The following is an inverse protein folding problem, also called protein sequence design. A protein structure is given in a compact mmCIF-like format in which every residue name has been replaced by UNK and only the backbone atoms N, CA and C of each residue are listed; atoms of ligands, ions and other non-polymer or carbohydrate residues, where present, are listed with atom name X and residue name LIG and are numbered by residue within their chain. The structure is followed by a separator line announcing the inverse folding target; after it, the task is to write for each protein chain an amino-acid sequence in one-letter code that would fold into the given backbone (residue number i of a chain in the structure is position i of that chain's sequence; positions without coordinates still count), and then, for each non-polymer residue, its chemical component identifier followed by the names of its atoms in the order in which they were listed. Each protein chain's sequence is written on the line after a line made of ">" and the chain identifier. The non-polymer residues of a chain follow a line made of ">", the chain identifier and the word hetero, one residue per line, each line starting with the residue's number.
data_IF_778887125812
#
_entry.id   IF_778887125812
#
_cell.length_a   1.000
_cell.length_b   1.000
_cell.length_c   1.000
_cell.angle_alpha   90.00
_cell.angle_beta   90.00
_cell.angle_gamma   90.00
#
_symmetry.space_group_name_H-M   'P 1'
#
loop_
_entity.id
_entity.type
_entity.pdbx_description
1 polymer ?
#
# COMPACT_ATOMS: atom_id res chain seq x y z
N UNK A 1 -9.56 -9.74 0.02
CA UNK A 1 -8.25 -10.37 -0.11
C UNK A 1 -7.94 -10.84 1.41
N UNK A 2 -7.43 -12.39 1.52
CA UNK A 2 -6.81 -12.59 2.80
C UNK A 2 -5.58 -12.26 2.96
N UNK A 3 -5.61 -11.74 4.08
CA UNK A 3 -3.86 -10.91 4.06
C UNK A 3 -3.57 -11.03 6.04
N UNK A 4 -2.36 -10.99 6.19
CA UNK A 4 -1.75 -10.94 7.63
C UNK A 4 -2.26 -9.05 8.35
N UNK A 5 -2.64 -8.25 7.69
CA UNK A 5 -2.47 -6.55 8.46
C UNK A 5 -3.25 -7.05 10.25
N UNK A 6 -3.79 -7.53 9.83
CA UNK A 6 -4.64 -8.13 11.34
C UNK A 6 -3.62 -8.34 12.43
N UNK A 7 -2.90 -9.95 11.92
CA UNK A 7 -2.38 -10.60 12.54
C UNK A 7 -1.00 -9.36 12.75
N UNK A 8 -0.30 -8.57 11.46
CA UNK A 8 0.93 -8.12 11.97
C UNK A 8 0.41 -6.75 12.88
N UNK A 9 -0.26 -6.10 12.77
CA UNK A 9 -0.93 -5.12 13.69
C UNK A 9 -1.08 -5.60 15.39
N UNK A 10 -1.56 -6.74 15.42
CA UNK A 10 -1.71 -7.54 16.95
C UNK A 10 -0.40 -7.81 17.70
N UNK A 11 0.72 -8.12 16.89
CA UNK A 11 2.24 -8.59 16.83
C UNK A 11 2.87 -7.09 17.46
N UNK A 12 2.47 -6.49 17.19
CA UNK A 12 2.95 -4.80 17.37
C UNK A 12 2.21 -4.49 18.73
N UNK A 13 0.69 -4.84 19.32
CA UNK A 13 0.14 -4.03 20.58
C UNK A 13 -0.51 -2.83 20.05
N UNK A 14 -1.01 -2.71 18.70
CA UNK A 14 -1.32 -1.67 18.55
C UNK A 14 -2.79 -2.09 18.00
N UNK A 15 -4.06 -0.56 18.30
CA UNK A 15 -4.92 -0.72 18.31
C UNK A 15 -4.96 -0.05 16.49
N UNK A 16 -6.37 -0.27 16.33
CA UNK A 16 -6.61 0.21 14.48
C UNK A 16 -6.26 1.73 14.66
N UNK A 17 -6.79 2.38 15.42
CA UNK A 17 -6.67 4.18 15.68
C UNK A 17 -5.02 4.58 15.70
N UNK A 18 -3.75 3.77 16.43
CA UNK A 18 -2.80 3.65 16.47
C UNK A 18 -2.49 3.68 15.01
N UNK A 19 -2.68 2.48 14.33
CA UNK A 19 -1.76 1.92 13.06
C UNK A 19 -2.56 2.99 11.72
N UNK A 20 -3.70 3.35 11.73
CA UNK A 20 -4.53 4.05 11.50
C UNK A 20 -3.48 5.83 11.45
N UNK A 21 -3.31 6.51 12.33
CA UNK A 21 -2.36 7.65 12.52
C UNK A 21 -0.91 7.49 11.64
N UNK A 22 -0.41 6.38 12.23
CA UNK A 22 1.17 5.94 11.41
C UNK A 22 0.75 5.90 9.85
N UNK A 23 0.28 5.04 9.54
CA UNK A 23 -0.16 5.03 7.59
C UNK A 23 -1.39 5.98 7.73
N UNK A 24 -1.74 6.85 8.48
CA UNK A 24 -2.29 8.08 7.68
C UNK A 24 -3.79 7.69 6.72
N UNK A 25 -4.38 6.52 8.03
CA UNK A 25 -5.46 5.60 7.02
C UNK A 25 -6.52 5.55 7.69
N UNK A 26 -7.81 5.83 8.13
CA UNK A 26 -9.28 5.72 8.98
C UNK A 26 -8.85 4.59 9.68
N UNK A 27 -9.24 4.13 10.67
CA UNK A 27 -9.59 2.76 11.63
C UNK A 27 -10.61 2.22 10.75
N UNK A 28 -11.73 2.67 10.35
CA UNK A 28 -12.46 1.64 9.68
C UNK A 28 -12.33 1.30 7.93
N UNK A 29 -11.86 2.00 7.40
CA UNK A 29 -11.00 1.72 6.35
C UNK A 29 -10.17 0.61 6.21
N UNK A 30 -8.98 0.72 7.91
CA UNK A 30 -8.60 -0.19 8.19
C UNK A 30 -8.70 -1.40 8.54
N UNK A 31 -9.79 -1.45 9.22
CA UNK A 31 -10.78 -3.05 9.56
C UNK A 31 -11.22 -3.29 8.23
N UNK A 32 -11.91 -2.82 7.47
CA UNK A 32 -12.07 -3.15 6.09
C UNK A 32 -10.91 -4.18 5.50
N UNK A 33 -9.91 -3.21 5.48
CA UNK A 33 -9.07 -3.92 4.89
C UNK A 33 -8.19 -5.26 5.55
N UNK A 34 -8.13 -5.22 6.88
CA UNK A 34 -7.93 -6.61 7.78
C UNK A 34 -8.74 -7.72 7.67
N UNK A 35 -9.94 -7.42 7.30
CA UNK A 35 -10.84 -8.36 7.02
C UNK A 35 -11.17 -8.68 5.71
N UNK A 36 -10.37 -7.69 4.69
CA UNK A 36 -10.02 -8.03 3.04
C UNK A 36 -11.78 -7.98 2.28
N UNK A 37 -12.51 -6.94 2.78
CA UNK A 37 -14.15 -6.12 2.56
C UNK A 37 -13.45 -5.47 1.44
N UNK A 38 -12.74 -4.58 1.58
CA UNK A 38 -12.08 -3.83 0.77
C UNK A 38 -10.54 -3.97 0.64
N UNK A 39 -9.86 -3.70 -0.82
CA UNK A 39 -8.15 -3.90 -0.75
C UNK A 39 -7.93 -2.12 -1.02
N UNK A 40 -6.70 -1.73 -0.31
CA UNK A 40 -6.38 -0.60 -0.93
C UNK A 40 -5.63 -0.68 -2.13
N UNK A 41 -4.72 0.65 -2.49
CA UNK A 41 -3.94 0.33 -3.74
C UNK A 41 -2.73 -0.12 -3.38
N UNK A 42 -1.90 -1.04 -4.47
CA UNK A 42 -0.79 -1.54 -4.07
C UNK A 42 0.24 -0.64 -3.57
N UNK A 43 0.25 0.59 -3.54
CA UNK A 43 1.40 1.45 -2.80
C UNK A 43 1.11 1.79 -1.35
N UNK A 44 -0.15 1.57 -1.08
CA UNK A 44 -0.61 1.10 0.33
C UNK A 44 -0.31 -0.19 1.12
N UNK A 45 -0.23 -1.01 -0.08
CA UNK A 45 0.05 -2.47 0.63
C UNK A 45 1.82 -2.73 0.42
N UNK A 46 2.34 -1.50 -0.47
CA UNK A 46 4.42 -1.23 -0.22
C UNK A 46 4.15 -1.04 1.15
N UNK A 47 3.34 0.17 1.36
CA UNK A 47 3.60 1.11 2.37
C UNK A 47 3.26 0.13 3.88
N UNK A 48 2.37 -0.52 3.64
CA UNK A 48 2.56 -1.56 5.05
C UNK A 48 3.17 -2.42 5.18
N UNK A 49 3.69 -3.32 4.00
CA UNK A 49 5.06 -4.45 4.52
C UNK A 49 6.14 -3.79 4.79
N UNK A 50 6.40 -2.59 4.17
CA UNK A 50 7.81 -1.67 4.55
C UNK A 50 7.67 -0.92 6.02
N UNK A 51 6.32 -0.61 6.67
CA UNK A 51 6.21 -0.59 8.01
C UNK A 51 5.95 -1.71 8.72
N UNK A 52 5.70 -2.40 8.50
CA UNK A 52 6.04 -3.72 9.02
C UNK A 52 7.44 -4.67 8.82
N UNK A 53 8.31 -4.49 8.36
CA UNK A 53 9.42 -5.02 7.97
C UNK A 53 9.19 -6.09 7.39
N UNK A 54 8.16 -6.73 6.35
CA UNK A 54 8.21 -7.44 6.20
C UNK A 54 7.64 -7.91 4.21
N UNK A 55 8.09 -8.94 3.81
CA UNK A 55 7.80 -9.33 2.49
C UNK A 55 6.24 -9.10 2.01
N UNK A 56 5.86 -8.30 0.82
CA UNK A 56 4.39 -8.10 0.56
C UNK A 56 3.88 -9.41 0.54
N UNK A 57 4.52 -10.52 -0.25
CA UNK A 57 3.98 -12.01 -0.93
C UNK A 57 3.75 -12.28 1.04
N UNK A 58 4.63 -12.15 2.29
CA UNK A 58 3.66 -12.45 3.29
C UNK A 58 2.65 -11.59 4.01
N UNK A 59 2.62 -10.24 3.16
CA UNK A 59 1.87 -9.60 3.98
C UNK A 59 -0.15 -10.10 3.40
N UNK A 60 0.17 -10.38 1.97
CA UNK A 60 -0.57 -11.11 1.30
C UNK A 60 -1.02 -13.11 1.42
N UNK A 61 -0.39 -13.17 2.36
CA UNK A 61 -0.11 -14.90 2.00
C UNK A 61 -0.20 -15.68 0.99
N UNK A 62 1.00 -14.86 -0.13
CA UNK A 62 1.60 -15.77 -1.20
C UNK A 62 2.85 -16.39 -0.68
N UNK A 63 3.52 -16.13 0.59
CA UNK A 63 4.26 -16.79 1.76
C UNK A 63 4.55 -16.96 2.58
N UNK A 64 4.81 -18.11 3.44
CA UNK A 64 5.19 -18.11 4.76
C UNK A 64 6.48 -17.62 5.01
N UNK A 65 7.34 -17.46 4.42
CA UNK A 65 8.53 -16.58 4.81
C UNK A 65 8.60 -15.33 4.83
N UNK A 66 8.80 -14.57 6.12
CA UNK A 66 8.30 -13.01 6.42
C UNK A 66 8.85 -12.68 5.99
N UNK A 67 9.89 -12.55 5.73
CA UNK A 67 11.01 -11.48 4.86
C UNK A 67 12.33 -12.25 3.76
N UNK A 68 12.95 -11.53 3.24
CA UNK A 68 14.56 -11.91 3.23
C UNK A 68 15.61 -11.95 3.49
N UNK A 69 15.77 -12.09 4.75
CA UNK A 69 16.90 -11.51 5.65
C UNK A 69 17.93 -12.50 5.38
N UNK A 70 19.30 -11.76 5.99
CA UNK A 70 20.57 -12.81 5.55
C UNK A 70 21.60 -11.91 6.23
N UNK A 71 22.48 -13.36 6.60
CA UNK A 71 23.83 -12.85 7.63
C UNK A 71 24.77 -13.39 7.53
N UNK A 72 25.23 -14.10 6.47
CA UNK A 72 26.39 -14.44 5.54
C UNK A 72 26.47 -13.91 4.24
N UNK A 73 27.80 -14.12 3.92
CA UNK A 73 27.83 -14.15 2.08
C UNK A 73 27.03 -15.08 1.42
N UNK A 74 27.34 -16.10 1.89
CA UNK A 74 26.55 -17.36 1.36
C UNK A 74 25.08 -17.31 1.45
N UNK A 75 24.37 -16.46 2.26
CA UNK A 75 23.11 -16.47 2.00
C UNK A 75 22.64 -15.81 1.26
N UNK A 76 23.53 -13.86 1.55
CA UNK A 76 23.33 -13.24 0.44
C UNK A 76 23.58 -13.74 -1.37
N UNK A 77 24.39 -14.41 -1.48
CA UNK A 77 24.72 -14.95 -3.17
C UNK A 77 23.24 -15.57 -2.84
N UNK A 78 22.92 -16.69 -2.21
CA UNK A 78 21.85 -17.52 -2.22
C UNK A 78 20.72 -16.94 -2.58
N UNK A 79 20.47 -15.74 -2.55
CA UNK A 79 19.36 -14.81 -2.67
C UNK A 79 19.65 -13.91 -3.87
N UNK A 80 20.89 -13.31 -4.48
CA UNK A 80 21.07 -13.12 -5.63
C UNK A 80 20.82 -13.72 -6.94
N UNK A 81 21.05 -15.20 -6.57
CA UNK A 81 20.71 -16.62 -7.61
C UNK A 81 18.92 -16.30 -7.37
N UNK A 82 18.64 -16.63 -6.31
CA UNK A 82 16.94 -16.43 -6.25
C UNK A 82 16.32 -15.70 -7.13
N UNK A 83 16.85 -14.54 -6.91
CA UNK A 83 16.50 -13.43 -7.74
C UNK A 83 16.62 -13.47 -9.47
N UNK A 84 17.90 -14.17 -9.73
CA UNK A 84 18.24 -14.49 -11.18
C UNK A 84 17.76 -15.44 -11.40
N UNK A 85 17.03 -16.56 -11.04
CA UNK A 85 16.46 -17.78 -11.34
C UNK A 85 14.46 -17.62 -10.88
N UNK A 86 14.34 -16.26 -10.94
CA UNK A 86 13.17 -15.53 -10.39
C UNK A 86 12.06 -16.39 -9.97
N UNK A 87 13.44 -17.55 -8.74
CA UNK A 87 12.26 -17.99 -7.68
C UNK A 87 11.53 -16.37 -6.69
N UNK A 88 12.11 -15.53 -6.49
CA UNK A 88 11.44 -14.11 -6.02
C UNK A 88 11.87 -12.93 -6.91
N UNK A 89 11.29 -12.10 -6.10
CA UNK A 89 11.35 -10.14 -7.31
C UNK A 89 11.60 -9.35 -6.37
N UNK A 90 12.28 -8.38 -6.89
CA UNK A 90 12.99 -7.21 -5.39
C UNK A 90 11.69 -6.33 -5.30
N UNK A 91 10.46 -6.14 -6.18
CA UNK A 91 9.29 -5.85 -5.52
C UNK A 91 8.74 -6.28 -5.24
N UNK A 92 8.48 -6.98 -3.88
CA UNK A 92 8.22 -8.65 -3.51
C UNK A 92 8.58 -8.46 -2.12
N UNK A 93 10.22 -8.09 -2.00
CA UNK A 93 11.14 -8.13 -0.68
C UNK A 93 10.60 -6.87 -0.23
N UNK A 94 10.83 -6.56 1.04
CA UNK A 94 10.78 -5.51 2.23
C UNK A 94 11.66 -4.35 1.66
N UNK A 95 11.58 -3.11 1.47
CA UNK A 95 13.03 -2.22 1.18
C UNK A 95 13.73 -2.19 2.05
N UNK A 96 13.61 -3.02 3.57
CA UNK A 96 14.84 -2.99 4.65
C UNK A 96 15.85 -4.00 3.64
N UNK A 97 15.15 -5.30 3.69
CA UNK A 97 15.78 -6.21 2.86
C UNK A 97 16.51 -6.20 1.34
N UNK A 98 16.04 -5.35 0.67
CA UNK A 98 16.27 -4.51 -0.34
C UNK A 98 17.24 -3.56 -0.29
N UNK A 99 17.48 -3.17 0.64
CA UNK A 99 18.42 -2.03 0.92
C UNK A 99 19.64 -2.84 1.32
N UNK A 100 19.53 -3.52 2.59
CA UNK A 100 21.05 -4.46 3.03
C UNK A 100 21.40 -5.37 2.06
N UNK A 101 20.51 -5.88 1.36
CA UNK A 101 21.11 -6.94 0.16
C UNK A 101 22.23 -5.89 -1.05
N UNK A 102 21.67 -4.53 -0.93
CA UNK A 102 22.17 -3.36 -1.87
C UNK A 102 23.42 -2.91 -1.40
N UNK A 103 23.25 -2.73 0.04
CA UNK A 103 24.46 -2.32 0.64
C UNK A 103 25.91 -3.30 1.02
N UNK A 104 25.01 -4.86 1.06
CA UNK A 104 25.61 -5.61 0.96
C UNK A 104 26.54 -5.94 -0.65
N UNK A 105 25.98 -5.88 -1.47
CA UNK A 105 26.55 -6.05 -2.64
C UNK A 105 27.37 -4.91 -2.91
N UNK A 106 27.03 -3.65 -2.86
CA UNK A 106 28.05 -2.70 -2.68
C UNK A 106 29.43 -2.75 -2.06
N UNK A 107 29.09 -3.42 -1.11
CA UNK A 107 30.44 -3.83 -0.12
C UNK A 107 31.26 -4.99 -0.62
N UNK A 108 30.82 -6.23 -1.73
CA UNK A 108 30.92 -6.87 -2.10
C UNK A 108 31.55 -7.23 -3.63
N UNK A 109 31.79 -6.43 -4.07
CA UNK A 109 31.91 -6.09 -5.64
C UNK A 109 33.19 -7.01 -6.41
N UNK A 110 34.31 -7.23 -5.32
CA UNK A 110 35.44 -8.03 -6.18
C UNK A 110 35.14 -9.40 -6.03
N UNK A 111 34.16 -9.93 -5.27
CA UNK A 111 33.42 -11.30 -4.52
C UNK A 111 32.53 -11.68 -5.82
N UNK A 112 31.30 -10.68 -6.78
CA UNK A 112 30.64 -10.39 -7.20
C UNK A 112 31.35 -10.47 -9.12
N UNK A 113 32.67 -9.71 -9.03
CA UNK A 113 33.15 -9.79 -10.42
C UNK A 113 33.71 -11.03 -10.44
N UNK A 114 34.36 -12.13 -9.41
CA UNK A 114 34.72 -13.07 -9.71
C UNK A 114 34.20 -14.06 -10.80
N UNK A 115 35.14 -14.77 -11.55
CA UNK A 115 34.56 -15.93 -12.61
C UNK A 115 33.13 -16.68 -12.26
N UNK A 116 32.58 -16.56 -11.23
CA UNK A 116 32.00 -17.82 -10.91
C UNK A 116 30.55 -17.13 -10.40
N UNK A 117 30.59 -15.31 -10.26
CA UNK A 117 29.26 -15.20 -9.75
C UNK A 117 29.25 -13.40 -10.93
N UNK A 118 29.65 -13.56 -12.22
CA UNK A 118 29.47 -12.78 -13.03
C UNK A 118 28.31 -12.13 -13.47
N UNK A 119 27.15 -13.49 -13.30
CA UNK A 119 25.67 -12.95 -13.40
C UNK A 119 25.11 -12.46 -12.36
N UNK A 120 25.39 -12.80 -10.98
CA UNK A 120 24.98 -12.16 -9.81
C UNK A 120 24.99 -10.65 -9.87
N UNK A 121 26.38 -10.19 -10.36
CA UNK A 121 26.82 -8.75 -10.69
C UNK A 121 25.40 -8.12 -11.24
N UNK A 122 24.97 -8.57 -12.28
CA UNK A 122 23.57 -8.08 -12.99
C UNK A 122 22.88 -7.75 -12.72
N UNK A 123 22.48 -8.66 -11.67
CA UNK A 123 21.13 -8.95 -10.33
C UNK A 123 21.56 -7.59 -9.93
N UNK A 124 22.65 -7.75 -8.80
CA UNK A 124 22.80 -6.56 -8.04
C UNK A 124 22.79 -5.49 -8.78
N UNK A 125 23.19 -4.95 -9.92
CA UNK A 125 23.01 -3.97 -10.03
C UNK A 125 21.78 -3.61 -10.85
N UNK A 126 21.07 -4.64 -11.11
CA UNK A 126 19.54 -4.15 -11.37
C UNK A 126 18.37 -3.59 -9.85
N UNK A 127 19.04 -4.66 -8.84
CA UNK A 127 18.64 -4.13 -7.37
C UNK A 127 18.59 -2.75 -7.09
N UNK A 128 19.75 -2.37 -7.28
CA UNK A 128 20.59 -1.20 -6.91
C UNK A 128 19.98 -0.48 -7.60
N UNK A 129 19.52 -0.26 -9.01
CA UNK A 129 18.96 0.93 -9.61
C UNK A 129 17.63 0.66 -8.79
N UNK A 130 16.64 -0.76 -9.18
CA UNK A 130 15.24 -0.50 -8.45
C UNK A 130 15.22 0.14 -7.20
N UNK A 131 16.09 -0.19 -6.37
CA UNK A 131 15.74 0.27 -4.97
C UNK A 131 16.30 1.82 -4.97
N UNK A 132 17.45 2.64 -5.42
CA UNK A 132 17.05 3.80 -5.79
C UNK A 132 16.06 4.45 -6.48
N UNK A 133 15.08 3.85 -7.23
CA UNK A 133 14.01 4.35 -7.79
C UNK A 133 12.68 4.54 -6.88
N UNK A 134 12.85 3.58 -6.38
CA UNK A 134 11.79 3.08 -5.60
C UNK A 134 12.13 4.24 -4.43
N UNK A 135 12.95 4.25 -3.69
CA UNK A 135 13.10 5.23 -2.71
C UNK A 135 13.15 6.46 -2.73
N UNK A 136 13.12 7.03 -4.45
CA UNK A 136 12.44 8.47 -4.80
C UNK A 136 11.06 8.51 -5.00
N UNK A 137 10.33 7.20 -5.24
CA UNK A 137 8.85 7.49 -5.77
C UNK A 137 8.16 7.23 -4.70
N UNK A 138 8.18 5.88 -3.77
CA UNK A 138 7.44 5.64 -2.71
C UNK A 138 7.25 7.12 -1.66
N UNK A 139 8.00 7.88 -1.20
CA UNK A 139 8.02 8.63 -0.32
C UNK A 139 6.61 9.25 -1.10
N UNK A 140 6.84 10.06 -2.36
CA UNK A 140 6.05 10.98 -2.59
C UNK A 140 4.67 10.69 -3.10
N UNK A 141 4.17 9.32 -3.36
CA UNK A 141 3.30 8.52 -3.09
C UNK A 141 2.40 8.54 -1.81
N UNK A 142 3.06 8.14 -0.57
CA UNK A 142 2.37 8.20 0.69
C UNK A 142 2.21 9.80 0.82
N UNK A 143 3.54 10.49 0.42
CA UNK A 143 2.84 12.29 0.74
C UNK A 143 1.46 12.34 0.10
N UNK A 144 1.56 12.18 -1.28
CA UNK A 144 0.09 12.62 -1.82
C UNK A 144 -1.04 11.42 -1.91
N UNK A 145 -0.86 10.56 -1.10
CA UNK A 145 -2.11 9.95 -0.56
C UNK A 145 -2.24 10.07 0.57
N UNK A 146 -1.85 10.49 1.08
CA UNK A 146 -1.70 11.18 2.81
C UNK A 146 -2.69 12.63 2.35
N UNK A 147 -2.11 13.48 2.25
CA UNK A 147 -3.06 14.69 1.17
C UNK A 147 -4.08 14.47 1.06
N UNK A 148 -4.28 13.95 0.04
CA UNK A 148 -5.46 13.37 -0.48
C UNK A 148 -6.70 12.19 0.58
N UNK A 149 -6.06 11.86 0.96
CA UNK A 149 -6.47 11.32 2.94
C UNK A 149 -7.34 12.63 3.43
N UNK A 150 -6.15 13.26 3.81
CA UNK A 150 -6.86 14.38 4.63
C UNK A 150 -8.08 15.33 4.23
N UNK A 151 -7.73 15.59 3.00
CA UNK A 151 -8.85 16.27 2.12
C UNK A 151 -10.31 15.67 2.10
N UNK A 152 -10.14 14.42 1.98
CA UNK A 152 -11.54 13.22 1.96
C UNK A 152 -12.19 13.36 3.17
N UNK A 153 -11.13 13.37 3.75
CA UNK A 153 -11.70 12.99 5.80
C UNK A 153 -12.30 14.35 5.75
N UNK A 154 -11.42 15.87 5.91
CA UNK A 154 -12.40 16.64 6.04
C UNK A 154 -13.44 16.75 5.06
N UNK A 155 -13.89 16.29 4.13
CA UNK A 155 -15.05 16.96 3.29
C UNK A 155 -16.09 15.36 4.29
N UNK A 156 -15.65 14.36 4.50
CA UNK A 156 -16.17 13.60 5.49
C UNK A 156 -16.67 14.01 6.40
N UNK A 157 -15.76 15.00 7.25
CA UNK A 157 -16.54 15.54 8.53
C UNK A 157 -17.13 16.85 8.73
N UNK A 158 -17.35 17.10 7.27
CA UNK A 158 -17.86 18.27 7.19
C UNK A 158 -19.33 17.96 6.94
N UNK A 159 -19.53 16.72 6.39
CA UNK A 159 -21.07 16.58 5.80
C UNK A 159 -21.87 15.83 7.05
N UNK A 160 -20.89 15.59 8.13
CA UNK A 160 -21.27 14.37 9.24
C UNK A 160 -22.12 13.73 8.70
N UNK A 161 -21.80 12.81 7.65
CA UNK A 161 -22.60 11.45 7.26
C UNK A 161 -22.74 10.23 8.11
N UNK A 162 -24.11 10.41 7.96
CA UNK A 162 -24.20 8.60 8.99
C UNK A 162 -23.57 7.96 8.08
N UNK A 163 -23.27 6.63 8.72
CA UNK A 163 -22.65 5.79 8.26
C UNK A 163 -23.21 4.82 6.82
N UNK A 164 -24.79 5.00 6.45
CA UNK A 164 -25.72 4.61 5.62
C UNK A 164 -25.49 5.29 3.97
N UNK A 165 -24.34 6.76 4.08
CA UNK A 165 -24.34 7.56 2.68
C UNK A 165 -22.96 7.05 2.07
N UNK A 166 -22.93 6.85 0.97
CA UNK A 166 -21.65 6.24 0.40
C UNK A 166 -21.07 8.11 -0.13
N UNK A 167 -19.80 8.51 0.25
CA UNK A 167 -19.18 9.58 -0.37
C UNK A 167 -19.13 10.17 -1.81
N UNK A 168 -18.80 8.59 -2.64
CA UNK A 168 -18.64 8.96 -3.97
C UNK A 168 -20.13 9.13 -5.01
N UNK A 169 -21.17 8.53 -4.00
CA UNK A 169 -22.16 8.95 -4.66
C UNK A 169 -22.86 10.59 -4.37
N UNK A 170 -22.31 11.22 -2.94
CA UNK A 170 -22.98 12.37 -2.74
C UNK A 170 -22.13 13.67 -4.16
N UNK A 171 -20.59 12.96 -3.79
CA UNK A 171 -19.43 13.93 -4.94
C UNK A 171 -20.24 14.21 -6.23
N UNK A 172 -20.92 12.44 -6.93
CA UNK A 172 -21.69 12.51 -7.70
C UNK A 172 -22.88 13.72 -8.23
N UNK A 173 -23.63 13.79 -7.40
CA UNK A 173 -24.57 14.26 -6.99
C UNK A 173 -24.33 15.84 -7.12
N UNK A 174 -23.04 16.11 -6.37
CA UNK A 174 -22.99 17.85 -5.87
C UNK A 174 -22.26 18.37 -7.70
N UNK A 175 -21.24 17.13 -8.47
CA UNK A 175 -20.97 17.45 -9.54
C UNK A 175 -21.52 17.26 -10.52
N UNK A 176 -22.67 16.98 -10.56
CA UNK A 176 -24.14 17.06 -11.53
C UNK A 176 -25.13 18.05 -11.40
N UNK A 177 -24.92 18.14 -9.66
CA UNK A 177 -26.17 19.51 -9.58
C UNK A 177 -25.72 21.23 -9.84
N UNK A 178 -24.07 20.79 -9.67
CA UNK A 178 -23.22 22.03 -10.76
C UNK A 178 -23.35 22.45 -12.11
N UNK A 179 -23.13 21.12 -12.71
CA UNK A 179 -23.29 21.17 -14.39
C UNK A 179 -24.82 21.79 -14.67
N UNK A 180 -25.95 21.14 -13.69
CA UNK A 180 -27.11 21.37 -14.60
C UNK A 180 -28.34 22.72 -13.82
N UNK A 181 -27.59 23.25 -12.96
CA UNK A 181 -27.85 24.41 -12.66
C UNK A 181 -28.79 24.39 -10.84
N UNK A 182 -28.92 24.83 -9.94
CA UNK A 182 -29.73 24.54 -8.82
C UNK A 182 -31.11 24.87 -9.01
N UNK A 183 -31.27 25.28 -9.92
CA UNK A 183 -32.97 25.77 -9.89
C UNK A 183 -33.59 24.08 -11.35
N UNK A 184 -32.87 23.19 -11.35
CA UNK A 184 -33.41 22.26 -12.32
C UNK A 184 -33.31 21.11 -11.57
N UNK A 185 -32.27 21.29 -10.56
CA UNK A 185 -31.96 19.89 -9.27
C UNK A 185 -33.29 20.07 -8.42
N UNK A 186 -33.46 21.24 -8.45
CA UNK A 186 -34.87 21.30 -7.03
C UNK A 186 -35.76 20.58 -7.41
N UNK A 187 -35.89 20.90 -8.99
CA UNK A 187 -37.49 20.62 -9.62
C UNK A 187 -37.41 18.58 -9.63
N UNK A 188 -36.34 18.14 -9.91
CA UNK A 188 -36.10 16.92 -9.47
C UNK A 188 -36.00 16.23 -8.69
N UNK A 189 -36.08 17.14 -7.16
CA UNK A 189 -36.02 16.67 -6.08
C UNK A 189 -37.70 16.59 -5.56
N UNK A 190 -38.16 18.12 -6.07
CA UNK A 190 -39.60 17.90 -5.46
C UNK A 190 -40.39 16.80 -6.58
N UNK A 191 -39.96 15.74 -7.22
CA UNK A 191 -40.14 15.13 -8.27
C UNK A 191 -39.92 13.90 -7.70
N UNK A 192 -39.47 13.46 -7.16
CA UNK A 192 -38.77 12.51 -6.82
C UNK A 192 -39.41 12.31 -5.15
N UNK A 193 -39.39 13.56 -4.36
CA UNK A 193 -40.43 13.09 -3.23
C UNK A 193 -41.59 13.32 -3.39
N UNK A 194 -42.48 13.74 -4.60
CA UNK A 194 -43.44 13.58 -4.65
C UNK A 194 -44.15 11.69 -5.34
N UNK A 195 -42.99 11.23 -5.00
CA UNK A 195 -43.02 9.74 -5.31
C UNK A 195 -44.41 8.43 -4.45
N UNK A 196 -44.59 8.19 -4.78
CA UNK A 196 -44.99 7.09 -3.57
C UNK A 196 -44.37 5.74 -2.90
N UNK A 197 -42.98 6.15 -2.95
CA UNK A 197 -42.30 5.20 -2.88
C UNK A 197 -40.82 5.82 -2.10
N UNK A 198 -41.30 7.54 -1.79
CA UNK A 198 -39.90 8.00 -1.42
C UNK A 198 -39.43 7.50 0.05
N UNK A 199 -38.60 6.66 0.26
CA UNK A 199 -37.95 6.70 1.73
C UNK A 199 -38.25 7.94 2.69
N UNK A 200 -38.86 8.32 3.60
CA UNK A 200 -38.64 9.26 4.70
C UNK A 200 -37.08 8.96 5.65
#
# INVERSE_FOLDING_TARGET
>A
MKNRLAQLRKERGMTLKQLGQALGVRDNALSQYETGKRNPQLGLWEEIADYFAVSLDYLLMHSNRRDYYFQSDKQALALLQDLKDGKISYDRMSHMSAVQLSVWAIQHQDLLKSKGHSALESVADGLIRYISSELRVLPEYSKMRKKNSKKRDALIDMIEFDDSVDPDLVIRFIKLSQVKGSKSIGKALDYLESLPDASD
#
